data_IF_771619307748
#
_entry.id   IF_771619307748
#
_cell.length_a   1.000
_cell.length_b   1.000
_cell.length_c   1.000
_cell.angle_alpha   90.00
_cell.angle_beta   90.00
_cell.angle_gamma   90.00
#
_symmetry.space_group_name_H-M   'P 1'
#
loop_
_entity.id
_entity.type
_entity.pdbx_description
1 polymer ?
#
# COMPACT_ATOMS: atom_id res chain seq x y z
N UNK A 1 -16.50 -29.04 -5.68
CA UNK A 1 -16.47 -28.15 -6.54
C UNK A 1 -15.97 -27.31 -5.39
N UNK A 2 -16.93 -26.70 -4.02
CA UNK A 2 -16.42 -26.67 -2.78
C UNK A 2 -15.32 -26.69 -2.26
N UNK A 3 -14.79 -28.12 -2.05
CA UNK A 3 -13.58 -28.70 -1.14
C UNK A 3 -12.40 -28.19 -2.01
N UNK A 4 -12.62 -27.56 -3.35
CA UNK A 4 -11.59 -27.51 -4.47
C UNK A 4 -10.66 -26.49 -3.65
N UNK A 5 -11.84 -25.13 -3.96
CA UNK A 5 -11.65 -23.99 -3.05
C UNK A 5 -11.83 -23.87 -1.93
N UNK A 6 -11.56 -24.84 -0.71
CA UNK A 6 -11.79 -24.33 0.36
C UNK A 6 -10.16 -24.77 0.69
N UNK A 7 -9.36 -26.22 -0.27
CA UNK A 7 -7.90 -26.60 -0.01
C UNK A 7 -7.32 -25.49 -0.75
N UNK A 8 -7.68 -24.83 -1.56
CA UNK A 8 -7.01 -23.11 -2.30
C UNK A 8 -6.31 -22.35 -1.68
N UNK A 9 -8.16 -21.68 -1.04
CA UNK A 9 -7.98 -20.15 0.37
C UNK A 9 -7.27 -21.04 1.05
N UNK A 10 -7.11 -21.70 1.93
CA UNK A 10 -6.41 -22.57 3.01
C UNK A 10 -4.84 -22.37 2.54
N UNK A 11 -4.68 -22.80 1.23
CA UNK A 11 -3.02 -22.37 1.06
C UNK A 11 -2.69 -20.92 0.45
N UNK A 12 -3.51 -20.43 0.11
CA UNK A 12 -3.30 -18.78 -0.70
C UNK A 12 -3.36 -17.92 0.67
N UNK A 13 -3.92 -18.42 1.49
CA UNK A 13 -4.33 -16.75 2.86
C UNK A 13 -2.99 -17.51 3.88
N UNK A 14 -2.04 -18.13 3.49
CA UNK A 14 -0.75 -18.59 4.22
C UNK A 14 0.35 -17.04 3.90
N UNK A 15 1.37 -16.26 4.60
CA UNK A 15 2.13 -15.51 4.44
C UNK A 15 2.93 -16.50 3.63
N UNK A 16 4.41 -15.45 3.18
CA UNK A 16 5.49 -16.21 2.56
C UNK A 16 6.11 -16.90 3.57
N UNK A 17 7.08 -17.61 3.19
CA UNK A 17 8.03 -18.44 4.02
C UNK A 17 8.59 -17.92 4.98
N UNK A 18 9.04 -18.15 5.73
CA UNK A 18 10.13 -17.82 6.95
C UNK A 18 11.44 -17.65 6.03
N UNK A 19 11.89 -18.27 5.41
CA UNK A 19 13.03 -18.22 4.30
C UNK A 19 12.81 -16.76 3.48
N UNK A 20 11.65 -16.61 2.84
CA UNK A 20 11.50 -15.76 2.21
C UNK A 20 11.28 -14.10 3.04
N UNK A 21 10.59 -14.48 4.40
CA UNK A 21 10.71 -13.17 5.09
C UNK A 21 12.36 -12.72 5.79
N UNK A 22 13.13 -13.83 6.01
CA UNK A 22 14.29 -13.68 6.15
C UNK A 22 15.46 -12.71 5.18
N UNK A 23 15.17 -12.87 3.76
CA UNK A 23 15.33 -12.50 2.63
C UNK A 23 14.56 -11.28 2.49
N UNK A 24 14.17 -10.85 2.61
CA UNK A 24 13.35 -9.61 2.65
C UNK A 24 13.40 -8.65 3.58
N UNK A 25 14.20 -9.02 5.11
CA UNK A 25 14.60 -8.20 5.97
C UNK A 25 16.01 -8.24 5.58
N UNK A 26 17.02 -8.82 5.11
CA UNK A 26 18.09 -8.93 4.93
C UNK A 26 17.96 -7.48 3.94
N UNK A 27 17.53 -7.75 2.68
CA UNK A 27 17.10 -6.73 1.52
C UNK A 27 16.81 -5.09 2.30
N UNK A 28 16.09 -5.45 3.31
CA UNK A 28 15.58 -4.04 4.13
C UNK A 28 16.93 -3.30 4.72
N UNK A 29 17.43 -4.10 5.64
CA UNK A 29 18.77 -4.01 6.39
C UNK A 29 19.45 -3.13 5.32
N UNK A 30 20.26 -4.09 4.46
CA UNK A 30 21.22 -3.67 3.41
C UNK A 30 20.76 -2.12 2.80
N UNK A 31 19.41 -2.04 2.62
CA UNK A 31 18.79 -0.73 1.69
C UNK A 31 19.45 0.26 3.40
N UNK A 32 18.85 0.07 4.09
CA UNK A 32 18.77 0.87 5.39
C UNK A 32 20.45 1.01 5.58
N UNK A 33 21.81 0.35 5.79
CA UNK A 33 22.97 0.50 5.91
C UNK A 33 23.83 1.15 4.45
N UNK A 34 23.24 1.15 3.68
CA UNK A 34 23.42 1.66 1.59
C UNK A 34 23.10 3.46 2.33
N UNK A 35 21.82 4.01 2.76
CA UNK A 35 21.60 5.33 3.51
C UNK A 35 22.54 5.55 4.61
N UNK A 36 22.67 5.05 5.22
CA UNK A 36 23.04 5.31 7.27
C UNK A 36 24.63 5.34 6.84
N UNK A 37 25.17 5.06 6.13
CA UNK A 37 26.79 4.95 5.95
C UNK A 37 26.98 5.88 4.35
N UNK A 38 26.27 6.73 3.41
CA UNK A 38 26.51 7.57 2.72
C UNK A 38 26.83 8.93 3.06
N UNK A 39 28.13 9.01 3.20
CA UNK A 39 28.67 10.49 4.00
C UNK A 39 28.21 11.53 3.21
N UNK A 40 27.45 12.13 2.26
CA UNK A 40 26.17 13.02 1.83
C UNK A 40 25.27 13.36 2.65
N UNK A 41 24.47 12.08 2.87
CA UNK A 41 23.39 12.18 4.09
C UNK A 41 24.24 11.96 5.14
N UNK A 42 24.52 11.95 5.88
CA UNK A 42 24.93 11.57 7.51
C UNK A 42 24.38 12.81 8.64
N UNK A 43 24.35 13.77 7.59
CA UNK A 43 23.65 15.14 8.48
C UNK A 43 22.44 15.34 8.52
N UNK A 44 21.21 14.27 7.31
CA UNK A 44 19.82 14.41 7.18
C UNK A 44 19.33 13.66 8.53
N UNK A 45 18.61 13.63 8.35
CA UNK A 45 17.26 13.49 9.32
C UNK A 45 16.30 12.34 8.62
N UNK A 46 16.69 11.18 8.28
CA UNK A 46 16.28 10.18 7.75
C UNK A 46 15.31 8.81 8.02
N UNK A 47 14.76 8.19 7.63
CA UNK A 47 13.70 6.98 8.15
C UNK A 47 13.48 6.17 7.19
N UNK A 48 14.24 4.85 6.92
CA UNK A 48 14.19 4.18 6.08
C UNK A 48 13.30 2.61 6.79
N UNK A 49 11.99 2.34 6.13
CA UNK A 49 11.15 1.18 6.46
C UNK A 49 10.65 0.62 5.25
N UNK A 50 10.23 -1.09 5.51
CA UNK A 50 9.41 -1.52 4.77
C UNK A 50 8.15 -1.07 4.29
N UNK A 51 7.33 -0.63 3.19
CA UNK A 51 5.99 -0.59 3.23
C UNK A 51 5.36 -1.33 2.19
N UNK A 52 4.26 -1.14 2.24
CA UNK A 52 3.26 -1.96 0.74
C UNK A 52 2.89 -3.08 1.11
N UNK A 53 2.61 -4.32 0.90
CA UNK A 53 2.40 -5.63 0.63
C UNK A 53 2.85 -6.17 2.04
N UNK A 54 4.57 -5.88 1.67
CA UNK A 54 5.29 -6.90 3.13
C UNK A 54 5.36 -6.10 4.09
N UNK A 55 5.17 -5.08 4.30
CA UNK A 55 4.77 -4.85 5.90
C UNK A 55 3.60 -5.04 6.62
N UNK A 56 2.36 -4.91 5.68
CA UNK A 56 1.05 -5.23 5.71
C UNK A 56 0.81 -6.68 6.17
N UNK A 57 1.68 -7.39 5.59
CA UNK A 57 1.55 -8.97 5.58
C UNK A 57 0.09 -9.31 4.68
N UNK A 58 0.51 -8.59 3.71
CA UNK A 58 -1.03 -9.11 2.65
C UNK A 58 -0.35 -9.31 1.49
N UNK A 59 0.98 -9.72 1.40
CA UNK A 59 1.45 -10.35 0.26
C UNK A 59 1.14 -12.35 -0.04
N UNK A 60 1.38 -12.36 -1.41
CA UNK A 60 0.59 -13.74 -1.64
C UNK A 60 2.45 -13.64 -2.14
N UNK A 61 2.31 -15.48 -2.33
CA UNK A 61 3.69 -15.75 -2.73
C UNK A 61 4.34 -16.06 -4.24
N UNK A 62 3.51 -15.10 -4.83
CA UNK A 62 3.83 -14.91 -6.18
C UNK A 62 4.27 -13.07 -6.05
N UNK A 63 4.37 -12.80 -5.16
CA UNK A 63 4.66 -11.51 -5.09
C UNK A 63 5.77 -11.52 -4.18
N UNK A 64 7.22 -11.24 -5.24
CA UNK A 64 8.96 -11.35 -4.43
C UNK A 64 9.22 -10.57 -4.23
N UNK A 65 8.43 -8.84 -4.66
CA UNK A 65 9.48 -7.56 -4.37
C UNK A 65 9.12 -7.35 -3.48
N UNK A 66 9.33 -6.12 -2.68
CA UNK A 66 9.30 -5.77 -1.15
C UNK A 66 9.62 -3.70 -1.14
N UNK A 67 8.22 -3.25 -1.17
CA UNK A 67 8.64 -1.98 -0.92
C UNK A 67 9.15 -1.34 0.31
N UNK A 68 10.16 -0.67 0.04
CA UNK A 68 11.06 0.46 0.84
C UNK A 68 10.92 1.75 0.83
N UNK A 69 10.19 2.37 1.63
CA UNK A 69 10.60 3.59 1.52
C UNK A 69 11.24 4.73 2.42
N UNK A 70 12.12 5.62 1.83
CA UNK A 70 13.27 6.20 1.81
C UNK A 70 12.57 7.51 2.25
N UNK A 71 12.72 8.43 3.37
CA UNK A 71 11.98 9.53 3.61
C UNK A 71 12.64 10.44 4.32
N UNK A 72 12.68 11.67 3.88
CA UNK A 72 13.82 12.91 4.75
C UNK A 72 12.77 13.17 5.19
N UNK A 73 13.05 14.34 6.45
CA UNK A 73 12.20 14.60 7.65
C UNK A 73 13.01 16.45 7.87
N UNK A 74 13.96 16.69 6.92
CA UNK A 74 14.15 17.36 6.86
C UNK A 74 13.44 19.41 6.66
N UNK A 75 12.39 18.40 5.65
CA UNK A 75 11.42 19.27 5.29
C UNK A 75 10.44 18.10 4.77
N UNK A 76 9.07 18.96 4.34
CA UNK A 76 7.86 18.57 4.24
C UNK A 76 7.17 19.17 2.82
N UNK A 77 6.01 18.40 2.20
CA UNK A 77 4.86 18.84 1.86
C UNK A 77 3.71 19.08 2.59
N UNK A 78 2.72 20.52 2.51
CA UNK A 78 1.91 20.38 2.97
C UNK A 78 0.81 20.27 1.89
N UNK A 79 -0.53 20.29 2.75
CA UNK A 79 -1.89 20.43 2.53
C UNK A 79 -2.48 21.15 3.74
N UNK A 80 -3.39 22.36 3.50
CA UNK A 80 -4.11 22.88 4.15
C UNK A 80 -5.74 22.83 4.11
N UNK A 81 -6.62 22.93 4.74
CA UNK A 81 -7.71 22.83 5.06
C UNK A 81 -8.29 24.44 3.94
N UNK A 82 -9.72 24.25 3.43
CA UNK A 82 -9.92 24.98 2.85
C UNK A 82 -10.44 26.41 3.61
N UNK A 83 -10.78 27.44 3.69
CA UNK A 83 -10.72 28.72 4.15
C UNK A 83 -9.71 29.62 4.20
N UNK A 84 -9.30 30.14 6.04
CA UNK A 84 -7.91 30.98 5.84
C UNK A 84 -7.32 30.13 6.32
N UNK A 85 -6.22 29.30 5.68
CA UNK A 85 -5.22 28.55 6.14
C UNK A 85 -4.45 28.81 7.17
N UNK A 86 -3.20 28.57 7.78
CA UNK A 86 -2.59 28.95 8.10
C UNK A 86 -0.84 29.29 7.30
N UNK A 87 -0.71 30.58 6.81
CA UNK A 87 0.59 30.56 6.06
C UNK A 87 1.56 30.16 6.03
N UNK A 88 2.83 29.73 5.80
CA UNK A 88 4.09 28.70 5.94
C UNK A 88 4.64 29.97 7.15
N UNK A 89 4.13 31.19 7.37
CA UNK A 89 5.43 32.15 7.60
C UNK A 89 4.47 31.56 9.67
N UNK A 90 3.08 31.67 9.54
CA UNK A 90 2.45 31.53 10.78
C UNK A 90 3.05 29.81 11.16
N UNK A 91 3.45 29.08 10.66
CA UNK A 91 4.23 27.63 11.24
C UNK A 91 5.68 28.52 11.63
N UNK A 92 6.05 29.41 10.95
CA UNK A 92 7.64 29.64 11.26
C UNK A 92 8.30 28.75 10.10
N UNK A 93 7.92 28.82 8.88
CA UNK A 93 8.33 27.95 8.11
C UNK A 93 9.51 29.12 7.08
N UNK A 94 10.34 29.74 7.22
CA UNK A 94 10.92 30.58 6.92
C UNK A 94 12.20 30.05 6.12
N UNK A 95 13.12 30.68 4.97
CA UNK A 95 14.08 30.32 4.14
C UNK A 95 14.12 29.68 3.02
N UNK A 96 12.94 29.30 2.68
CA UNK A 96 12.94 28.20 1.64
C UNK A 96 14.03 26.86 1.57
N UNK A 97 13.43 25.91 0.63
CA UNK A 97 14.23 24.55 0.52
C UNK A 97 15.62 24.33 -0.01
N UNK A 98 16.47 24.04 0.72
CA UNK A 98 18.05 24.18 -0.23
C UNK A 98 18.23 22.98 -0.95
N UNK A 99 18.20 21.80 0.26
CA UNK A 99 18.15 20.68 -0.16
C UNK A 99 16.95 19.95 -0.32
N UNK A 100 16.05 19.58 -1.65
CA UNK A 100 14.52 18.81 -1.15
C UNK A 100 14.61 17.68 -2.14
N UNK A 101 13.64 17.05 -2.43
CA UNK A 101 12.85 15.88 -2.71
C UNK A 101 14.19 15.23 -4.30
N UNK A 102 14.33 16.36 -4.99
CA UNK A 102 15.33 16.04 -6.34
C UNK A 102 16.70 15.94 -6.20
N UNK A 103 17.37 16.46 -4.74
CA UNK A 103 19.02 16.36 -4.71
C UNK A 103 18.55 15.22 -3.51
N UNK A 104 17.35 14.81 -2.72
CA UNK A 104 17.60 13.84 -1.84
C UNK A 104 17.41 12.39 -2.45
N UNK A 105 16.42 12.79 -3.46
CA UNK A 105 16.63 11.21 -4.45
C UNK A 105 18.05 11.19 -5.24
N UNK A 106 18.38 12.08 -5.63
CA UNK A 106 19.84 11.81 -6.45
C UNK A 106 20.76 11.25 -5.14
N UNK A 107 20.80 11.75 -4.62
CA UNK A 107 21.93 11.14 -3.35
C UNK A 107 21.26 9.82 -3.00
N UNK A 108 19.86 9.43 -2.94
CA UNK A 108 19.52 8.19 -2.63
C UNK A 108 19.75 7.16 -3.46
N UNK A 109 20.10 7.86 -4.88
CA UNK A 109 20.55 6.63 -5.99
C UNK A 109 21.55 6.21 -5.64
N UNK A 110 22.31 7.49 -5.47
CA UNK A 110 23.97 7.14 -5.36
C UNK A 110 24.43 6.24 -4.63
N UNK A 111 23.86 6.63 -2.98
CA UNK A 111 23.78 5.58 -1.79
C UNK A 111 23.51 4.39 -2.02
N UNK A 112 22.34 3.92 -3.26
CA UNK A 112 22.61 2.41 -3.18
C UNK A 112 23.24 1.87 -4.31
N UNK A 113 23.54 2.73 -5.02
CA UNK A 113 24.50 2.56 -6.70
C UNK A 113 26.01 1.97 -5.79
N UNK A 114 26.59 2.66 -4.44
CA UNK A 114 27.47 2.71 -4.21
C UNK A 114 27.48 1.38 -3.36
N UNK A 115 26.51 1.01 -2.74
CA UNK A 115 26.35 -0.66 -1.62
C UNK A 115 26.41 -1.66 -2.61
N UNK A 116 25.30 -1.55 -4.15
CA UNK A 116 24.67 -2.27 -4.59
C UNK A 116 24.99 -2.51 -5.89
N UNK A 117 26.41 -1.74 -6.25
CA UNK A 117 27.14 -1.85 -7.97
C UNK A 117 25.71 -1.09 -8.56
N UNK A 118 26.39 -0.80 -10.11
CA UNK A 118 25.69 -0.12 -10.81
C UNK A 118 24.55 -1.14 -11.19
N UNK A 119 25.15 -2.13 -11.67
CA UNK A 119 24.71 -3.17 -12.36
C UNK A 119 22.95 -4.30 -10.91
N UNK A 120 23.42 -3.50 -10.07
CA UNK A 120 22.34 -4.02 -9.00
C UNK A 120 21.72 -2.88 -9.04
N UNK A 121 21.44 -2.38 -9.38
CA UNK A 121 20.38 -0.95 -9.08
C UNK A 121 19.80 -0.43 -10.37
N UNK A 122 19.01 -0.59 -11.04
CA UNK A 122 18.07 -0.03 -11.99
C UNK A 122 17.04 0.97 -11.63
N UNK A 123 17.05 2.44 -11.58
CA UNK A 123 16.64 3.84 -11.33
C UNK A 123 14.83 3.64 -12.54
N UNK A 124 13.86 3.63 -11.65
CA UNK A 124 12.72 4.01 -12.09
C UNK A 124 12.22 5.33 -12.29
N UNK A 125 10.73 5.22 -12.37
CA UNK A 125 10.16 6.99 -12.34
C UNK A 125 9.84 7.00 -11.29
N UNK A 126 9.55 6.17 -10.57
CA UNK A 126 9.10 6.08 -8.81
C UNK A 126 9.63 5.58 -7.51
N UNK A 127 10.72 4.46 -8.73
CA UNK A 127 11.33 3.96 -7.20
C UNK A 127 12.79 3.63 -8.20
N UNK A 128 13.76 2.83 -7.13
CA UNK A 128 15.04 2.38 -7.59
C UNK A 128 14.49 0.80 -7.36
N UNK A 129 15.08 0.17 -8.58
CA UNK A 129 14.44 -1.17 -8.25
C UNK A 129 15.62 -1.81 -8.26
N UNK A 130 15.94 -2.30 -6.83
CA UNK A 130 17.61 -2.70 -5.93
C UNK A 130 17.51 -4.47 -6.71
N UNK A 131 18.14 -4.47 -7.50
CA UNK A 131 17.79 -5.93 -7.76
C UNK A 131 18.32 -7.72 -7.22
N UNK A 132 17.70 -8.52 -6.86
CA UNK A 132 17.22 -9.84 -5.89
C UNK A 132 18.77 -10.30 -6.34
N UNK A 133 19.29 -11.45 -5.19
CA UNK A 133 20.32 -12.18 -5.52
C UNK A 133 20.36 -13.62 -4.74
N UNK A 134 21.05 -14.30 -4.40
CA UNK A 134 20.66 -15.50 -3.58
C UNK A 134 20.39 -15.41 -2.35
N UNK A 135 20.91 -13.81 -1.85
CA UNK A 135 20.72 -13.70 -0.28
C UNK A 135 19.79 -13.20 -0.40
N UNK A 136 19.31 -11.87 -1.01
CA UNK A 136 18.38 -11.14 -0.68
C UNK A 136 17.18 -11.40 -1.84
N UNK A 137 15.83 -10.56 -1.54
CA UNK A 137 14.88 -10.26 -2.80
C UNK A 137 15.04 -9.00 -3.12
N UNK A 138 14.16 -9.00 -4.57
CA UNK A 138 14.07 -7.42 -5.18
C UNK A 138 13.65 -6.44 -4.49
N UNK A 139 13.66 -5.11 -4.37
CA UNK A 139 13.12 -4.33 -3.48
C UNK A 139 12.89 -2.90 -4.19
N UNK A 140 11.83 -2.29 -4.37
CA UNK A 140 11.16 -0.52 -4.62
C UNK A 140 11.85 -0.09 -3.62
N UNK A 141 12.58 0.44 -3.61
CA UNK A 141 13.09 1.82 -2.76
C UNK A 141 12.58 3.12 -3.66
N UNK A 142 11.40 3.75 -2.93
CA UNK A 142 10.61 4.91 -3.37
C UNK A 142 11.06 5.85 -2.23
N UNK A 143 11.32 7.12 -2.75
CA UNK A 143 11.91 8.31 -1.54
C UNK A 143 10.64 9.15 -1.80
N UNK A 144 10.67 9.57 -0.61
CA UNK A 144 9.55 10.88 -0.01
C UNK A 144 10.45 11.96 0.83
N UNK A 145 9.95 12.99 0.38
CA UNK A 145 9.49 13.62 1.68
C UNK A 145 7.87 13.82 2.92
N UNK A 146 8.40 14.41 4.09
CA UNK A 146 7.30 13.95 4.71
C UNK A 146 5.96 14.90 4.47
N UNK A 147 5.01 14.15 4.73
CA UNK A 147 3.68 15.33 4.18
C UNK A 147 2.91 15.59 5.46
N UNK A 148 2.51 16.97 5.57
CA UNK A 148 1.62 17.54 6.45
C UNK A 148 0.13 17.59 6.04
N UNK A 149 -0.72 17.29 6.61
CA UNK A 149 -2.40 17.53 6.09
C UNK A 149 -2.59 18.06 7.62
N UNK A 150 -3.05 19.26 7.20
CA UNK A 150 -3.38 20.35 8.68
C UNK A 150 -4.75 20.24 8.92
N UNK A 151 -5.26 20.08 9.93
CA UNK A 151 -6.54 20.13 10.33
C UNK A 151 -7.58 21.20 10.15
N UNK A 152 -6.59 22.64 9.92
CA UNK A 152 -7.63 23.49 10.72
C UNK A 152 -7.70 23.58 12.13
N UNK A 153 -7.39 22.41 13.31
CA UNK A 153 -7.46 22.64 14.51
C UNK A 153 -6.08 22.71 15.26
N UNK A 154 -5.86 23.41 16.69
CA UNK A 154 -4.63 23.10 17.61
C UNK A 154 -4.79 22.05 18.09
N UNK A 155 -3.63 21.83 18.80
CA UNK A 155 -3.20 21.15 20.04
C UNK A 155 -3.31 21.64 21.19
N UNK A 156 -3.00 20.90 22.16
CA UNK A 156 -3.19 21.52 23.48
C UNK A 156 -2.02 22.54 23.63
N UNK A 157 -1.33 22.65 23.07
CA UNK A 157 0.75 22.76 23.42
C UNK A 157 0.68 24.44 22.43
N UNK A 158 -0.78 24.22 21.75
CA UNK A 158 -0.94 25.60 20.81
C UNK A 158 -0.26 25.32 19.81
N UNK A 159 0.42 23.99 19.35
CA UNK A 159 0.89 24.19 17.72
C UNK A 159 -0.58 23.52 16.51
N UNK A 160 -0.30 23.71 15.44
CA UNK A 160 -0.87 23.09 14.71
C UNK A 160 -1.45 21.95 14.62
N UNK A 161 -2.84 21.08 14.29
CA UNK A 161 -2.94 19.72 14.20
C UNK A 161 -2.45 19.48 12.98
N UNK A 162 -1.93 18.47 12.50
CA UNK A 162 -1.90 17.98 11.27
C UNK A 162 -1.83 15.93 11.47
N UNK A 163 -2.11 15.72 9.76
CA UNK A 163 -2.31 14.41 9.99
C UNK A 163 -0.26 14.24 8.91
N UNK A 164 0.17 13.09 9.83
CA UNK A 164 1.75 13.23 9.18
C UNK A 164 1.77 11.33 7.96
N UNK A 165 2.13 12.05 7.05
CA UNK A 165 2.22 11.30 5.79
C UNK A 165 3.47 11.20 5.23
N UNK A 166 3.95 10.43 4.50
CA UNK A 166 5.02 10.90 3.21
C UNK A 166 4.40 11.03 1.81
N UNK A 167 5.08 11.95 1.32
CA UNK A 167 4.56 12.39 -0.36
C UNK A 167 5.58 12.22 -1.30
N UNK A 168 5.56 11.96 -2.81
CA UNK A 168 6.40 11.92 -3.57
C UNK A 168 5.79 12.59 -4.66
N UNK A 169 7.12 13.15 -5.56
CA UNK A 169 6.25 13.99 -6.80
C UNK A 169 6.81 13.47 -7.88
N UNK A 170 6.18 13.37 -9.04
CA UNK A 170 6.82 12.87 -10.47
C UNK A 170 7.29 13.90 -11.15
N UNK A 171 7.84 14.13 -12.41
CA UNK A 171 8.83 15.29 -12.78
C UNK A 171 7.67 15.84 -13.46
N UNK A 172 6.05 15.16 -13.94
CA UNK A 172 5.21 15.82 -14.50
C UNK A 172 3.94 17.16 -13.35
N UNK A 173 5.08 17.21 -12.30
CA UNK A 173 4.43 17.55 -10.99
C UNK A 173 3.03 16.62 -10.29
N UNK A 174 2.85 15.08 -10.87
CA UNK A 174 2.07 14.36 -9.88
C UNK A 174 2.38 14.46 -8.74
N UNK A 175 1.03 13.84 -7.85
CA UNK A 175 1.56 14.17 -6.27
C UNK A 175 0.96 12.59 -5.89
N UNK A 176 1.54 11.87 -5.31
CA UNK A 176 1.69 10.42 -4.55
C UNK A 176 1.62 10.89 -3.38
N UNK A 177 0.49 11.23 -2.36
CA UNK A 177 0.57 11.38 -0.93
C UNK A 177 0.16 9.54 -0.15
N UNK A 178 0.89 9.00 0.26
CA UNK A 178 0.69 8.19 1.45
C UNK A 178 0.70 8.07 2.90
N UNK A 179 -0.01 7.26 3.14
CA UNK A 179 -0.43 7.35 4.69
C UNK A 179 0.35 6.22 5.37
N UNK A 180 1.46 5.36 5.09
CA UNK A 180 2.04 4.31 5.46
C UNK A 180 1.63 3.49 6.95
N UNK A 181 1.54 4.42 7.77
CA UNK A 181 2.09 4.42 9.47
C UNK A 181 0.28 3.80 9.46
N UNK A 182 -0.96 5.28 8.92
CA UNK A 182 -2.42 4.99 9.47
C UNK A 182 -3.14 3.75 8.48
N UNK A 183 -2.29 3.47 7.54
CA UNK A 183 -2.35 2.13 6.55
C UNK A 183 -2.52 0.66 7.31
N UNK A 184 -0.72 0.70 8.01
CA UNK A 184 -0.33 -0.11 8.81
C UNK A 184 -1.71 -0.23 10.02
N UNK A 185 -1.47 0.64 10.76
CA UNK A 185 -2.22 0.24 12.42
C UNK A 185 -3.97 0.14 11.99
N UNK A 186 -4.50 0.68 10.86
CA UNK A 186 -5.98 -0.01 10.94
C UNK A 186 -6.07 -0.79 10.36
N UNK A 187 -4.80 -1.69 9.51
CA UNK A 187 -4.90 -2.95 8.99
C UNK A 187 -4.33 -4.07 10.01
N UNK A 188 -3.65 -3.91 10.92
CA UNK A 188 -3.52 -4.32 12.25
C UNK A 188 -4.72 -4.55 13.37
N UNK A 189 -5.10 -3.18 13.46
CA UNK A 189 -6.44 -3.37 13.91
C UNK A 189 -7.87 -4.02 13.64
N UNK A 190 -8.04 -3.97 12.31
CA UNK A 190 -8.85 -4.73 11.23
C UNK A 190 -8.49 -6.32 11.82
N UNK A 191 -7.49 -6.86 11.28
CA UNK A 191 -7.12 -7.93 11.04
C UNK A 191 -6.82 -8.63 12.79
N UNK A 192 -6.92 -7.92 13.87
CA UNK A 192 -6.97 -8.69 15.54
C UNK A 192 -8.64 -8.53 15.28
N UNK A 193 -9.40 -7.63 15.11
CA UNK A 193 -10.87 -7.68 15.49
C UNK A 193 -11.82 -8.94 14.49
N UNK A 194 -11.57 -9.16 13.46
CA UNK A 194 -11.73 -10.74 12.56
C UNK A 194 -10.83 -11.25 12.78
N UNK A 195 -10.38 -11.57 13.81
CA UNK A 195 -9.97 -12.91 14.18
C UNK A 195 -8.34 -13.47 13.18
N UNK A 196 -8.11 -12.59 12.64
CA UNK A 196 -6.63 -12.81 11.82
C UNK A 196 -7.65 -13.22 10.55
N UNK A 197 -8.78 -12.92 10.24
CA UNK A 197 -9.12 -13.84 8.89
C UNK A 197 -9.05 -12.28 7.67
N UNK A 198 -9.67 -11.24 8.00
CA UNK A 198 -9.05 -9.85 7.27
C UNK A 198 -7.94 -9.76 6.02
N UNK A 199 -6.89 -9.94 6.81
CA UNK A 199 -5.12 -9.88 5.86
C UNK A 199 -5.30 -11.75 5.31
N UNK A 200 -5.99 -12.61 5.96
CA UNK A 200 -6.23 -13.96 4.80
C UNK A 200 -6.83 -13.88 3.93
N UNK A 201 -7.99 -13.16 3.88
CA UNK A 201 -8.84 -12.55 2.58
C UNK A 201 -8.01 -11.62 1.31
N UNK A 202 -7.73 -10.86 2.31
CA UNK A 202 -6.86 -10.08 1.54
C UNK A 202 -6.20 -10.38 -0.01
N UNK A 203 -4.90 -12.02 0.98
CA UNK A 203 -4.03 -12.64 0.13
C UNK A 203 -5.11 -13.88 -0.71
N UNK A 204 -6.02 -14.05 0.18
CA UNK A 204 -7.00 -14.96 -1.03
C UNK A 204 -7.43 -14.47 -2.31
N UNK A 205 -8.52 -12.94 -2.03
CA UNK A 205 -8.67 -12.00 -3.14
C UNK A 205 -7.47 -11.98 -3.97
N UNK A 206 -6.59 -11.72 -3.94
CA UNK A 206 -4.82 -11.21 -4.72
C UNK A 206 -4.88 -13.00 -5.46
N UNK A 207 -4.40 -13.67 -4.82
CA UNK A 207 -4.25 -15.26 -5.87
C UNK A 207 -5.79 -15.31 -6.61
N UNK A 208 -6.93 -15.11 -6.01
CA UNK A 208 -7.78 -15.69 -7.20
C UNK A 208 -7.87 -14.57 -8.37
N UNK A 209 -7.37 -13.05 -7.89
CA UNK A 209 -7.39 -12.41 -9.34
C UNK A 209 -6.02 -13.12 -10.46
N UNK A 210 -5.35 -13.58 -9.57
CA UNK A 210 -4.35 -14.22 -10.33
C UNK A 210 -4.26 -15.01 -11.05
N UNK A 211 -5.17 -16.33 -10.31
CA UNK A 211 -6.02 -17.35 -10.83
C UNK A 211 -7.11 -17.16 -12.05
N UNK A 212 -7.80 -15.82 -11.83
CA UNK A 212 -8.91 -15.33 -12.80
C UNK A 212 -7.95 -14.88 -14.00
N UNK A 213 -6.42 -14.36 -13.78
CA UNK A 213 -5.74 -14.07 -14.87
C UNK A 213 -6.03 -15.06 -16.31
N UNK A 214 -5.60 -16.00 -15.11
CA UNK A 214 -5.30 -17.55 -16.50
C UNK A 214 -6.24 -18.50 -16.93
N UNK A 215 -7.62 -17.79 -16.69
CA UNK A 215 -9.12 -18.53 -16.95
C UNK A 215 -9.06 -18.48 -18.59
N UNK A 216 -9.71 -19.36 -19.29
CA UNK A 216 -10.08 -19.17 -20.34
C UNK A 216 -11.14 -18.53 -20.73
N UNK A 217 -12.35 -17.90 -20.08
CA UNK A 217 -13.07 -17.15 -19.89
C UNK A 217 -12.47 -15.95 -20.27
N UNK A 218 -12.62 -15.41 -21.31
CA UNK A 218 -12.27 -13.86 -21.52
C UNK A 218 -12.74 -12.62 -20.47
N UNK A 219 -14.01 -12.50 -20.26
CA UNK A 219 -14.81 -12.05 -19.53
C UNK A 219 -14.37 -11.73 -17.87
N UNK A 220 -14.06 -13.44 -17.64
CA UNK A 220 -13.13 -13.37 -16.46
C UNK A 220 -11.52 -12.86 -16.18
N UNK A 221 -10.78 -13.13 -17.35
CA UNK A 221 -9.39 -12.93 -17.23
C UNK A 221 -9.80 -11.36 -17.58
N UNK A 222 -10.71 -9.97 -18.07
CA UNK A 222 -10.74 -9.44 -18.41
C UNK A 222 -11.16 -8.29 -17.17
N UNK A 223 -11.56 -8.72 -16.29
CA UNK A 223 -11.97 -8.35 -14.62
C UNK A 223 -11.23 -8.65 -13.70
N UNK A 224 -9.48 -9.33 -14.06
CA UNK A 224 -8.94 -9.42 -13.04
C UNK A 224 -8.06 -8.55 -13.16
N UNK A 225 -8.05 -7.51 -14.34
CA UNK A 225 -7.52 -6.11 -14.23
C UNK A 225 -7.40 -5.59 -13.07
N UNK A 226 -7.04 -5.31 -12.23
CA UNK A 226 -7.28 -4.52 -10.86
C UNK A 226 -6.07 -4.59 -10.08
N UNK A 227 -5.43 -3.54 -9.02
CA UNK A 227 -3.93 -4.08 -8.39
C UNK A 227 -4.49 -4.43 -6.97
N UNK A 228 -3.57 -4.97 -6.74
CA UNK A 228 -3.42 -5.59 -5.63
C UNK A 228 -3.56 -4.97 -4.53
N UNK A 229 -3.52 -3.25 -4.24
CA UNK A 229 -4.09 -2.68 -3.23
C UNK A 229 -5.67 -2.01 -3.25
N UNK A 230 -5.99 -2.23 -4.20
CA UNK A 230 -7.53 -1.71 -4.35
C UNK A 230 -8.33 -3.29 -3.44
N UNK A 231 -7.67 -4.55 -4.05
CA UNK A 231 -8.19 -5.54 -3.55
C UNK A 231 -8.34 -5.70 -1.72
N UNK A 232 -7.05 -5.29 -1.99
CA UNK A 232 -6.61 -5.12 0.50
C UNK A 232 -7.58 -4.39 0.73
N UNK A 233 -7.99 -2.79 0.19
CA UNK A 233 -8.64 -2.09 0.50
C UNK A 233 -10.33 -2.66 0.62
N UNK A 234 -11.13 -2.87 -0.33
CA UNK A 234 -12.27 -3.74 -0.76
C UNK A 234 -12.19 -4.41 0.38
N UNK A 235 -11.15 -5.47 0.55
CA UNK A 235 -11.41 -6.85 1.88
C UNK A 235 -11.53 -5.61 3.42
N UNK A 236 -10.69 -4.90 3.40
CA UNK A 236 -11.23 -3.55 4.75
C UNK A 236 -12.44 -3.19 4.78
N UNK A 237 -12.83 -2.54 3.99
CA UNK A 237 -14.02 -1.89 3.73
C UNK A 237 -15.33 -2.75 3.93
N UNK A 238 -15.12 -4.25 4.30
CA UNK A 238 -16.13 -5.82 4.73
C UNK A 238 -16.76 -5.57 5.90
N UNK A 239 -17.76 -5.45 6.38
CA UNK A 239 -18.08 -5.47 8.14
C UNK A 239 -16.79 -6.61 8.52
N UNK A 240 -16.54 -6.25 9.45
CA UNK A 240 -16.13 -7.44 10.61
C UNK A 240 -17.14 -9.05 10.59
N UNK A 241 -18.67 -8.62 10.73
CA UNK A 241 -19.07 -9.75 10.65
C UNK A 241 -19.05 -10.90 9.19
N UNK A 242 -18.39 -10.34 8.21
CA UNK A 242 -18.44 -11.14 7.22
C UNK A 242 -16.94 -11.75 7.44
N UNK A 243 -16.49 -11.77 8.38
CA UNK A 243 -15.17 -12.52 8.51
C UNK A 243 -15.55 -13.46 9.91
N UNK A 244 -16.21 -13.92 9.98
CA UNK A 244 -16.69 -14.62 11.20
C UNK A 244 -17.87 -16.21 10.81
N UNK A 245 -17.55 -16.23 9.33
CA UNK A 245 -18.55 -17.30 9.11
C UNK A 245 -18.23 -18.77 8.84
N UNK A 246 -17.26 -19.22 10.03
CA UNK A 246 -16.85 -20.30 9.95
C UNK A 246 -15.13 -20.60 9.50
N UNK A 247 -15.22 -21.02 7.68
CA UNK A 247 -14.34 -20.99 7.32
C UNK A 247 -14.20 -20.12 6.07
N UNK A 248 -12.59 -19.79 5.26
CA UNK A 248 -11.74 -18.93 4.38
C UNK A 248 -13.24 -18.92 3.09
N UNK A 249 -13.89 -20.07 2.60
CA UNK A 249 -14.77 -19.83 1.39
C UNK A 249 -15.92 -19.18 2.14
N UNK A 250 -16.81 -19.56 3.41
CA UNK A 250 -17.75 -18.87 3.69
C UNK A 250 -17.56 -17.31 4.00
N UNK A 251 -16.18 -17.02 4.39
CA UNK A 251 -15.79 -15.51 4.91
C UNK A 251 -15.91 -14.85 3.46
N UNK A 252 -14.65 -15.66 2.48
CA UNK A 252 -14.88 -14.72 0.94
C UNK A 252 -16.16 -14.47 0.38
N UNK A 253 -17.35 -15.74 0.72
CA UNK A 253 -18.57 -15.15 -0.13
C UNK A 253 -18.97 -14.43 0.33
N UNK A 254 -19.36 -14.13 2.01
CA UNK A 254 -19.92 -13.22 2.53
C UNK A 254 -19.30 -11.57 2.37
N UNK A 255 -17.95 -11.87 2.31
CA UNK A 255 -17.26 -10.52 1.64
C UNK A 255 -17.47 -10.20 0.40
N UNK A 256 -17.50 -10.46 -0.27
CA UNK A 256 -17.80 -10.70 -2.02
C UNK A 256 -19.21 -10.36 -2.05
N UNK A 257 -19.89 -10.79 -1.13
CA UNK A 257 -21.64 -10.66 -1.15
C UNK A 257 -22.06 -9.30 -0.97
N UNK A 258 -21.01 -8.74 0.51
CA UNK A 258 -21.59 -7.58 0.80
C UNK A 258 -20.72 -6.21 -0.25
N UNK A 259 -19.68 -6.50 -0.39
CA UNK A 259 -18.75 -5.17 -1.33
C UNK A 259 -19.05 -5.56 -3.07
N UNK A 260 -19.99 -6.35 -3.09
CA UNK A 260 -20.89 -5.99 -4.74
C UNK A 260 -21.98 -5.14 -4.63
N UNK A 261 -22.72 -5.68 -3.44
CA UNK A 261 -24.25 -5.03 -3.57
C UNK A 261 -23.77 -3.73 -3.32
N UNK A 262 -22.85 -3.48 -2.04
CA UNK A 262 -22.25 -2.02 -2.03
C UNK A 262 -21.59 -0.71 -3.20
N UNK A 263 -21.28 -1.97 -4.23
CA UNK A 263 -20.48 -1.52 -5.27
C UNK A 263 -21.63 -1.26 -6.92
N UNK A 264 -22.81 -1.50 -6.27
CA UNK A 264 -24.08 -1.07 -7.59
C UNK A 264 -23.72 0.06 -7.81
N UNK A 265 -24.37 0.41 -8.33
CA UNK A 265 -24.57 1.83 -9.61
C UNK A 265 -25.66 2.65 -9.09
N UNK A 266 -26.53 2.33 -8.63
CA UNK A 266 -27.48 3.11 -7.71
C UNK A 266 -27.52 2.98 -6.05
N UNK A 267 -26.35 2.13 -5.38
CA UNK A 267 -26.28 2.67 -3.76
C UNK A 267 -24.71 3.73 -3.66
N UNK A 268 -25.20 4.88 -3.83
CA UNK A 268 -24.52 6.06 -3.26
C UNK A 268 -24.17 5.83 -1.21
N UNK A 269 -24.82 5.36 -0.62
CA UNK A 269 -24.96 5.44 0.48
C UNK A 269 -23.42 4.12 1.37
N UNK A 270 -22.99 3.73 0.59
CA UNK A 270 -21.48 3.22 0.94
C UNK A 270 -20.29 4.35 0.54
N UNK A 271 -19.76 4.86 2.26
CA UNK A 271 -18.39 5.32 1.70
C UNK A 271 -17.03 4.08 1.82
N UNK A 272 -16.19 4.20 0.80
CA UNK A 272 -15.09 3.53 0.89
C UNK A 272 -13.79 4.00 1.22
N UNK A 273 -13.45 3.26 1.81
CA UNK A 273 -12.16 4.27 1.99
C UNK A 273 -10.57 3.52 1.61
N UNK A 274 -9.33 4.40 1.15
CA UNK A 274 -8.30 3.07 1.36
C UNK A 274 -8.05 2.63 2.81
N UNK A 275 -7.07 1.91 3.60
CA UNK A 275 -6.93 1.67 4.75
C UNK A 275 -6.43 1.64 5.67
N UNK A 276 -5.97 3.17 4.74
CA UNK A 276 -5.32 4.04 5.74
C UNK A 276 -6.84 5.22 6.75
N UNK A 277 -8.13 4.59 6.25
CA UNK A 277 -8.66 5.69 6.45
C UNK A 277 -9.05 7.35 6.37
N UNK A 278 -8.06 7.70 5.44
CA UNK A 278 -7.32 9.32 5.35
C UNK A 278 -8.15 9.13 3.60
N UNK A 279 -8.19 8.64 2.78
CA UNK A 279 -8.18 9.01 1.35
C UNK A 279 -9.75 8.14 0.82
N UNK A 280 -10.49 8.48 0.16
CA UNK A 280 -11.75 7.87 -0.51
C UNK A 280 -11.18 7.04 -1.61
N UNK A 281 -11.69 5.01 -1.21
CA UNK A 281 -11.24 4.09 -2.03
C UNK A 281 -11.73 4.41 -3.69
N UNK A 282 -12.86 5.30 -4.14
CA UNK A 282 -12.96 5.39 -5.73
C UNK A 282 -13.26 6.98 -5.43
N UNK A 283 -12.23 7.79 -6.29
CA UNK A 283 -12.32 9.34 -6.58
C UNK A 283 -10.97 9.33 -7.73
N UNK A 284 -11.77 10.78 -8.15
CA UNK A 284 -10.37 11.10 -9.31
C UNK A 284 -9.35 11.23 -9.33
N UNK A 285 -9.02 10.85 -8.38
CA UNK A 285 -7.46 10.50 -8.25
C UNK A 285 -6.88 9.30 -8.81
N UNK A 286 -7.68 8.43 -8.51
CA UNK A 286 -7.58 6.61 -8.55
C UNK A 286 -7.31 5.84 -9.51
N UNK A 287 -6.49 5.39 -9.77
CA UNK A 287 -6.53 4.69 -11.63
C UNK A 287 -7.31 3.37 -11.55
N UNK A 288 -8.32 3.18 -10.94
CA UNK A 288 -9.10 2.04 -10.45
C UNK A 288 -10.62 2.59 -10.33
N UNK A 289 -12.11 2.17 -11.25
CA UNK A 289 -12.92 2.96 -10.98
C UNK A 289 -14.26 2.19 -9.72
N UNK A 290 -15.57 2.61 -9.22
CA UNK A 290 -16.40 1.38 -8.42
C UNK A 290 -16.58 0.68 -9.18
N UNK A 291 -16.98 0.94 -10.75
CA UNK A 291 -17.34 -0.21 -11.38
C UNK A 291 -16.47 -1.04 -12.31
N UNK A 292 -15.40 -0.80 -12.28
CA UNK A 292 -14.09 -1.91 -12.39
C UNK A 292 -14.14 -2.98 -11.03
N UNK A 293 -13.94 -2.38 -9.43
CA UNK A 293 -14.25 -3.39 -8.09
C UNK A 293 -15.58 -3.88 -8.65
N UNK A 294 -16.72 -3.33 -9.05
CA UNK A 294 -18.07 -4.07 -9.06
C UNK A 294 -18.01 -5.43 -9.93
N UNK A 295 -17.45 -5.55 -11.45
CA UNK A 295 -17.15 -6.24 -12.09
C UNK A 295 -16.16 -7.44 -11.87
N UNK A 296 -14.99 -7.07 -11.16
CA UNK A 296 -14.11 -7.74 -10.71
C UNK A 296 -14.89 -8.95 -9.61
N UNK A 297 -15.50 -8.30 -8.48
CA UNK A 297 -16.53 -8.75 -7.32
C UNK A 297 -17.47 -10.22 -8.23
N UNK A 298 -18.26 -9.51 -9.24
CA UNK A 298 -18.87 -10.55 -9.64
C UNK A 298 -18.45 -11.17 -10.62
N UNK A 299 -17.13 -11.25 -11.37
CA UNK A 299 -16.28 -12.42 -11.92
C UNK A 299 -15.45 -13.08 -11.14
N UNK A 300 -15.43 -12.78 -10.03
CA UNK A 300 -14.57 -13.58 -8.55
C UNK A 300 -15.64 -14.64 -8.07
N UNK A 301 -16.97 -14.20 -8.34
CA UNK A 301 -17.91 -14.43 -7.34
C UNK A 301 -18.42 -16.50 -8.69
N UNK A 302 -18.28 -15.74 -9.91
CA UNK A 302 -18.95 -16.66 -11.12
C UNK A 302 -17.72 -17.71 -11.00
N UNK A 303 -16.01 -16.82 -11.39
CA UNK A 303 -15.05 -18.06 -11.26
C UNK A 303 -14.94 -19.17 -9.92
N UNK A 304 -15.24 -18.70 -8.79
CA UNK A 304 -15.40 -19.59 -7.87
C UNK A 304 -16.79 -20.78 -8.10
N UNK A 305 -17.62 -20.31 -8.02
CA UNK A 305 -19.25 -20.98 -8.35
C UNK A 305 -19.46 -20.59 -7.33
N UNK A 306 -19.74 -19.66 -6.95
CA UNK A 306 -20.96 -19.64 -5.37
C UNK A 306 -22.03 -19.70 -5.70
N UNK A 307 -22.96 -20.70 -5.18
CA UNK A 307 -24.50 -20.78 -5.66
C UNK A 307 -25.17 -19.40 -4.88
N UNK A 308 -26.09 -18.41 -5.84
CA UNK A 308 -26.79 -18.44 -4.92
C UNK A 308 -27.47 -18.66 -3.25
#
# INVERSE_FOLDING_TARGET
MTQYWRDRFATWSRPPSDSEEAKADRAARMINEAISNYAPLDSKSISVYGAGSYKNNTNTRNESDIDIAVVLHDCFFSKYPNGKPPQPEDLGHTGGVKYGLDAFHEDVGRALKAKFGHDGVTAGSKAFDVHSNTSRLDADVAVFLEHHRYTGKRNTDGSWHYLEGVEMRGKDGSRIINWHQDHYRNGVDKNNRTGRRYKRIARVLKCLRDDMKRSEEQSIRQAADVPSFLLECLAFNASDGCYQQGDLYDDLKAVITTLWNGTKAETDDFVYVEVSGLKWLFGGEQPWTKASAHSFLLKAWQHVGFSR
#
